data_IF_010299299387
#
_entry.id   IF_010299299387
#
_cell.length_a   1.000
_cell.length_b   1.000
_cell.length_c   1.000
_cell.angle_alpha   90.00
_cell.angle_beta   90.00
_cell.angle_gamma   90.00
#
_symmetry.space_group_name_H-M   'P 1'
#
loop_
_entity.id
_entity.type
_entity.pdbx_description
1 polymer ?
#
# COMPACT_ATOMS: atom_id res chain seq x y z
N UNK A 1 3.84 -12.00 -16.75
CA UNK A 1 4.85 -10.95 -16.51
C UNK A 1 4.84 -10.62 -14.96
N UNK A 2 5.52 -10.27 -13.89
CA UNK A 2 5.21 -9.80 -12.91
C UNK A 2 5.23 -8.66 -12.55
N UNK A 3 3.61 -8.17 -11.54
CA UNK A 3 3.86 -6.49 -11.42
C UNK A 3 4.41 -5.79 -10.70
N UNK A 4 5.06 -4.68 -10.11
CA UNK A 4 5.70 -4.73 -9.18
C UNK A 4 5.27 -3.16 -9.01
N UNK A 5 4.48 -3.64 -7.22
CA UNK A 5 3.81 -2.22 -7.30
C UNK A 5 4.38 -1.68 -5.57
N UNK A 6 4.87 -0.37 -5.55
CA UNK A 6 5.39 0.21 -4.25
C UNK A 6 4.00 1.37 -3.59
N UNK A 7 3.61 0.77 -2.51
CA UNK A 7 2.83 1.42 -1.66
C UNK A 7 3.86 2.38 -0.86
N UNK A 8 3.76 4.04 -1.16
CA UNK A 8 4.57 4.82 -0.44
C UNK A 8 3.76 6.29 0.01
N UNK A 9 4.23 6.85 0.57
CA UNK A 9 3.52 8.32 0.60
C UNK A 9 4.96 9.27 1.15
N UNK A 10 4.81 10.30 1.56
CA UNK A 10 5.75 11.57 1.72
C UNK A 10 5.87 11.80 3.42
N UNK A 11 4.38 10.87 4.34
CA UNK A 11 4.68 10.90 5.62
C UNK A 11 4.41 9.65 6.53
N UNK A 12 4.90 9.79 7.65
CA UNK A 12 4.30 8.53 8.19
C UNK A 12 3.29 8.40 9.29
N UNK A 13 2.69 7.14 9.04
CA UNK A 13 1.18 7.33 9.59
C UNK A 13 0.16 7.40 8.96
N UNK A 14 0.04 7.14 7.88
CA UNK A 14 -0.93 7.43 6.54
C UNK A 14 -1.32 6.51 6.06
N UNK A 15 -1.20 5.40 7.05
CA UNK A 15 -1.39 4.13 7.06
C UNK A 15 -0.97 2.86 5.42
N UNK A 16 0.04 3.32 4.58
CA UNK A 16 0.92 2.57 3.95
C UNK A 16 0.85 1.29 4.46
N UNK A 17 1.23 0.62 5.54
CA UNK A 17 1.43 -0.99 5.75
C UNK A 17 -0.10 -1.75 5.80
N UNK A 18 -1.06 -0.88 6.50
CA UNK A 18 -2.26 -0.84 6.43
C UNK A 18 -3.14 -1.64 4.89
N UNK A 19 -2.35 -0.06 4.08
CA UNK A 19 -3.03 -0.47 2.26
C UNK A 19 -1.73 -1.17 1.86
N UNK A 20 -0.67 -1.66 2.04
CA UNK A 20 -0.19 -2.85 1.26
C UNK A 20 -0.29 -4.31 1.82
N UNK A 21 -0.75 -4.42 3.21
CA UNK A 21 -1.54 -5.37 3.49
C UNK A 21 -3.14 -5.95 2.69
N UNK A 22 -3.95 -4.95 2.67
CA UNK A 22 -5.20 -4.68 2.23
C UNK A 22 -4.82 -4.56 0.43
N UNK A 23 -4.15 -4.58 0.32
CA UNK A 23 -4.04 -4.37 -1.64
C UNK A 23 -3.40 -5.91 -2.21
N UNK A 24 -2.57 -6.24 -1.04
CA UNK A 24 -2.11 -7.67 -1.45
C UNK A 24 -2.91 -8.49 -1.11
N UNK A 25 -3.61 -8.86 0.08
CA UNK A 25 -5.09 -9.82 -0.13
C UNK A 25 -5.50 -9.84 -0.48
N UNK A 26 -6.20 -8.52 -1.24
CA UNK A 26 -7.04 -8.39 -2.17
C UNK A 26 -7.21 -8.95 -3.68
N UNK A 27 -5.90 -8.42 -4.02
CA UNK A 27 -4.96 -9.56 -5.28
C UNK A 27 -4.86 -10.75 -5.26
N UNK A 28 -4.67 -11.47 -4.15
CA UNK A 28 -4.43 -12.90 -3.87
C UNK A 28 -6.14 -13.31 -3.79
N UNK A 29 -7.29 -12.32 -3.00
CA UNK A 29 -8.66 -13.09 -2.84
C UNK A 29 -9.28 -13.18 -4.70
N UNK A 30 -8.53 -12.22 -5.14
CA UNK A 30 -8.74 -12.55 -7.05
C UNK A 30 -8.38 -13.46 -7.40
N UNK A 31 -7.69 -13.94 -7.04
CA UNK A 31 -6.61 -15.49 -7.73
C UNK A 31 -5.46 -15.15 -8.36
N UNK A 32 -4.91 -14.35 -7.71
CA UNK A 32 -3.36 -13.87 -8.40
C UNK A 32 -2.32 -14.22 -7.49
N UNK A 33 -1.43 -14.78 -7.44
CA UNK A 33 -0.43 -15.06 -6.60
C UNK A 33 0.62 -14.08 -6.30
N UNK A 34 0.55 -13.68 -4.87
CA UNK A 34 0.74 -12.15 -5.17
C UNK A 34 1.94 -12.48 -3.54
N UNK A 35 2.96 -11.59 -3.30
CA UNK A 35 3.70 -11.35 -2.74
C UNK A 35 3.56 -9.99 -2.03
N UNK A 36 4.04 -10.14 -0.91
CA UNK A 36 4.12 -8.48 0.09
C UNK A 36 5.46 -8.29 0.79
N UNK A 37 5.84 -7.69 0.41
CA UNK A 37 7.39 -7.00 1.27
C UNK A 37 7.60 -6.47 1.64
N UNK A 38 7.69 -6.26 3.12
CA UNK A 38 7.90 -5.32 3.86
C UNK A 38 9.41 -4.40 3.30
N UNK A 39 10.11 -3.31 3.72
CA UNK A 39 11.53 -2.79 3.20
C UNK A 39 11.42 -1.83 5.07
N UNK A 40 10.46 -1.78 5.75
CA UNK A 40 10.86 -0.90 6.65
C UNK A 40 11.58 -1.57 7.84
N UNK A 41 12.88 -1.76 7.41
CA UNK A 41 14.18 -2.44 8.33
C UNK A 41 14.17 -2.17 9.49
N UNK A 42 14.00 -2.61 10.74
CA UNK A 42 14.21 -2.19 12.16
C UNK A 42 12.71 -1.80 12.60
N UNK A 43 11.66 -1.45 12.09
CA UNK A 43 10.11 -1.57 12.55
C UNK A 43 9.84 -2.45 12.37
N UNK A 44 9.31 -2.68 11.26
CA UNK A 44 8.41 -4.54 10.60
C UNK A 44 7.32 -4.72 11.50
N UNK A 45 6.20 -3.86 10.78
CA UNK A 45 5.00 -3.24 11.25
C UNK A 45 4.13 -4.55 10.18
N UNK A 46 4.52 -5.27 9.07
CA UNK A 46 3.62 -5.73 8.17
C UNK A 46 3.01 -7.26 8.73
N UNK A 47 4.16 -7.99 9.46
CA UNK A 47 3.80 -9.52 9.96
C UNK A 47 3.01 -9.22 10.85
N UNK A 48 2.59 -8.27 11.85
CA UNK A 48 2.17 -7.85 13.00
C UNK A 48 0.79 -7.42 12.15
N UNK A 49 0.37 -6.78 10.94
CA UNK A 49 -0.95 -6.75 10.54
C UNK A 49 -1.41 -8.09 9.74
N UNK A 50 -0.64 -8.81 9.22
CA UNK A 50 -0.87 -10.13 9.24
C UNK A 50 -0.83 -10.79 9.44
N UNK A 51 -1.10 -10.83 10.96
CA UNK A 51 -0.63 -11.75 12.17
C UNK A 51 -0.15 -12.96 12.16
N UNK A 52 1.61 -12.66 11.62
CA UNK A 52 2.24 -14.41 11.58
C UNK A 52 3.33 -13.82 12.18
N UNK A 53 3.28 -12.70 12.78
CA UNK A 53 4.90 -12.14 13.26
C UNK A 53 5.26 -13.82 14.22
N UNK A 54 4.81 -14.58 14.92
CA UNK A 54 4.94 -15.29 15.75
C UNK A 54 5.92 -16.82 14.17
N UNK A 55 5.44 -16.59 12.84
CA UNK A 55 5.86 -17.22 12.18
C UNK A 55 7.30 -17.07 11.61
N UNK A 56 7.86 -15.79 11.63
CA UNK A 56 9.12 -15.45 11.10
C UNK A 56 10.39 -16.06 11.97
N UNK A 57 10.86 -16.71 10.58
CA UNK A 57 12.15 -17.51 11.13
C UNK A 57 13.30 -16.62 10.45
N UNK A 58 13.06 -16.10 9.28
CA UNK A 58 14.31 -16.02 8.19
C UNK A 58 13.28 -13.97 7.23
N UNK A 59 13.75 -13.51 7.62
CA UNK A 59 13.64 -11.92 6.71
C UNK A 59 14.47 -11.74 5.41
N UNK A 60 14.07 -10.39 4.96
CA UNK A 60 14.41 -10.35 3.57
C UNK A 60 16.50 -9.89 3.59
N UNK A 61 16.47 -9.52 4.64
CA UNK A 61 17.87 -9.36 4.88
C UNK A 61 18.93 -10.44 4.76
N UNK A 62 18.59 -11.94 5.78
CA UNK A 62 18.43 -13.28 5.51
C UNK A 62 18.97 -13.48 4.16
N UNK A 63 17.85 -13.76 3.24
CA UNK A 63 18.11 -13.66 1.93
C UNK A 63 18.83 -12.68 1.10
N UNK A 64 19.08 -12.06 1.25
CA UNK A 64 19.79 -11.15 1.05
C UNK A 64 21.72 -11.21 0.98
N UNK A 65 21.28 -11.71 2.13
CA UNK A 65 23.15 -12.26 2.48
C UNK A 65 23.02 -13.38 2.47
N UNK A 66 22.52 -14.18 1.86
CA UNK A 66 22.74 -15.94 1.73
C UNK A 66 22.32 -16.84 2.57
N UNK A 67 21.84 -16.49 4.13
CA UNK A 67 21.88 -16.92 5.36
C UNK A 67 20.76 -17.59 5.03
N UNK A 68 19.79 -17.16 4.20
CA UNK A 68 18.09 -18.24 3.64
C UNK A 68 18.01 -18.17 2.62
N UNK A 69 17.31 -18.96 1.52
CA UNK A 69 16.85 -19.07 0.71
C UNK A 69 15.37 -18.05 0.83
N UNK A 70 14.94 -17.86 -0.22
CA UNK A 70 13.40 -16.93 -0.43
C UNK A 70 12.35 -17.71 -0.25
N UNK A 71 12.12 -19.29 -0.10
CA UNK A 71 11.56 -19.89 -0.03
C UNK A 71 10.99 -20.44 1.79
N UNK A 72 12.68 -20.34 2.37
CA UNK A 72 12.45 -20.31 3.45
C UNK A 72 11.99 -18.91 4.14
N UNK A 73 12.35 -18.12 3.91
CA UNK A 73 11.78 -16.20 4.51
C UNK A 73 10.24 -16.26 3.59
N UNK A 74 9.83 -16.89 3.09
CA UNK A 74 8.42 -16.19 2.47
C UNK A 74 7.65 -17.24 3.23
N UNK A 75 6.82 -16.45 3.88
CA UNK A 75 5.52 -16.94 4.87
C UNK A 75 3.96 -16.70 4.14
N UNK A 76 3.67 -18.32 3.80
CA UNK A 76 2.13 -18.21 3.39
C UNK A 76 1.10 -17.90 4.37
N UNK A 77 0.17 -17.06 3.55
CA UNK A 77 -0.80 -16.25 4.85
C UNK A 77 -1.78 -17.46 5.37
N UNK A 78 -2.27 -17.51 6.12
CA UNK A 78 -3.67 -18.52 6.77
C UNK A 78 -4.95 -18.33 6.63
N UNK A 79 -5.20 -16.82 6.09
CA UNK A 79 -6.43 -16.78 5.42
C UNK A 79 -6.25 -16.68 3.73
N UNK A 80 -5.63 -16.80 2.98
CA UNK A 80 -5.22 -16.44 2.01
C UNK A 80 -4.33 -17.47 1.01
N UNK A 81 -4.30 -18.49 0.57
CA UNK A 81 -3.42 -19.89 -0.17
C UNK A 81 -2.04 -19.02 -1.20
N UNK A 82 -3.00 -17.80 -1.79
CA UNK A 82 -2.08 -17.42 -3.09
C UNK A 82 -1.35 -16.24 -2.73
N UNK A 83 -1.12 -15.50 -1.56
CA UNK A 83 -0.72 -14.57 -0.39
C UNK A 83 0.75 -14.66 0.33
N UNK A 84 2.06 -14.19 0.09
CA UNK A 84 2.77 -14.93 0.73
C UNK A 84 3.62 -13.07 1.18
N UNK A 85 4.30 -13.30 2.43
CA UNK A 85 4.85 -12.29 3.10
C UNK A 85 6.46 -12.58 3.21
N UNK A 86 7.01 -11.48 3.03
CA UNK A 86 8.10 -11.34 2.78
C UNK A 86 8.83 -10.57 3.59
N UNK A 87 8.72 -11.14 5.19
CA UNK A 87 8.85 -9.59 7.13
C UNK A 87 10.29 -9.03 6.53
N UNK A 88 10.35 -7.68 6.79
CA UNK A 88 11.54 -7.08 7.03
C UNK A 88 12.29 -7.81 8.82
N UNK A 89 13.72 -7.10 8.27
CA UNK A 89 14.60 -7.13 9.60
C UNK A 89 14.35 -6.61 10.91
N UNK A 90 13.78 -6.95 12.26
CA UNK A 90 14.31 -6.48 13.37
C UNK A 90 15.62 -5.82 13.64
N UNK A 91 16.27 -6.59 13.33
CA UNK A 91 17.80 -6.58 14.12
C UNK A 91 18.88 -6.30 13.17
N UNK A 92 18.89 -6.16 12.13
CA UNK A 92 20.00 -5.15 11.13
C UNK A 92 19.17 -4.15 10.41
N UNK A 93 20.55 -2.95 10.58
CA UNK A 93 20.01 -1.49 10.10
C UNK A 93 19.73 -1.68 8.59
N UNK A 94 19.16 -0.57 8.58
CA UNK A 94 18.57 0.01 7.32
C UNK A 94 19.46 -0.31 5.98
N UNK A 95 20.58 -0.03 6.29
CA UNK A 95 22.06 -0.17 5.45
C UNK A 95 21.81 -1.68 4.72
N UNK A 96 21.60 -2.73 5.06
CA UNK A 96 21.50 -3.94 4.94
C UNK A 96 20.61 -4.20 3.73
N UNK A 97 20.18 -3.21 3.28
CA UNK A 97 18.92 -3.26 2.33
C UNK A 97 20.24 -3.07 0.56
N UNK A 98 20.13 -4.24 -0.07
CA UNK A 98 21.50 -3.57 -1.36
C UNK A 98 20.12 -3.42 -2.83
N UNK A 99 20.50 -3.17 -3.53
CA UNK A 99 19.78 -2.39 -4.92
C UNK A 99 19.89 -4.37 -5.56
N UNK A 100 21.21 -4.43 -5.99
CA UNK A 100 21.46 -6.22 -6.09
C UNK A 100 20.26 -6.97 -5.98
N UNK A 101 20.95 -7.09 -4.29
CA UNK A 101 19.92 -8.11 -3.20
C UNK A 101 18.04 -7.96 -3.45
N UNK A 102 17.76 -6.77 -3.42
CA UNK A 102 16.52 -6.62 -3.86
C UNK A 102 15.90 -7.18 -5.04
N UNK A 103 16.87 -6.96 -6.61
CA UNK A 103 16.65 -7.20 -7.92
C UNK A 103 16.87 -8.36 -7.64
N UNK A 104 17.49 -9.29 -6.96
CA UNK A 104 17.49 -11.16 -7.16
C UNK A 104 16.71 -11.19 -6.51
N UNK A 105 15.89 -11.03 -5.59
CA UNK A 105 14.73 -11.19 -4.78
C UNK A 105 13.22 -11.33 -5.93
N UNK A 106 13.48 -9.89 -6.41
CA UNK A 106 11.78 -9.58 -7.08
C UNK A 106 12.45 -10.92 -8.76
N UNK A 107 12.92 -10.74 -9.16
CA UNK A 107 13.49 -11.91 -10.49
C UNK A 107 13.15 -13.46 -9.95
N UNK A 108 13.77 -13.46 -8.43
CA UNK A 108 13.32 -14.78 -7.85
C UNK A 108 11.48 -15.06 -8.04
N UNK A 109 11.18 -14.29 -7.31
CA UNK A 109 9.52 -14.16 -7.11
C UNK A 109 9.06 -13.54 -9.20
N UNK A 110 9.64 -13.59 -9.77
CA UNK A 110 9.03 -13.34 -11.15
C UNK A 110 9.28 -14.85 -11.88
N UNK A 111 10.32 -15.53 -11.46
CA UNK A 111 10.49 -16.93 -12.22
C UNK A 111 9.88 -17.82 -11.44
N UNK A 112 9.11 -17.22 -10.17
CA UNK A 112 7.98 -18.65 -9.14
C UNK A 112 6.74 -18.08 -9.65
N UNK A 113 6.40 -17.28 -10.98
CA UNK A 113 5.32 -17.21 -11.06
C UNK A 113 4.22 -16.33 -10.15
N UNK A 114 4.88 -15.31 -9.37
CA UNK A 114 4.14 -14.10 -8.89
C UNK A 114 3.79 -13.32 -9.54
N UNK A 115 2.23 -13.25 -9.46
CA UNK A 115 1.72 -11.88 -10.62
C UNK A 115 2.17 -10.69 -10.49
N UNK A 116 1.92 -10.30 -8.95
CA UNK A 116 2.04 -9.34 -8.20
C UNK A 116 2.80 -9.44 -7.17
N UNK A 117 3.70 -8.40 -6.68
CA UNK A 117 4.75 -8.22 -5.62
C UNK A 117 4.45 -6.43 -5.35
N UNK A 118 3.69 -6.40 -4.26
CA UNK A 118 3.54 -5.50 -3.61
C UNK A 118 4.82 -4.92 -2.14
N UNK A 119 5.39 -3.83 -2.46
CA UNK A 119 6.63 -3.20 -2.17
C UNK A 119 5.98 -2.41 -0.70
N UNK A 120 6.02 -2.68 0.43
CA UNK A 120 5.59 -1.82 1.56
C UNK A 120 6.79 -1.13 1.85
N UNK A 121 6.87 0.21 1.13
CA UNK A 121 7.87 1.47 1.97
C UNK A 121 7.83 2.18 3.02
N UNK A 122 8.81 2.07 3.51
CA UNK A 122 9.08 2.63 4.85
C UNK A 122 8.61 4.57 4.87
N UNK A 123 8.35 5.01 5.73
CA UNK A 123 7.80 6.26 5.03
C UNK A 123 9.52 7.26 5.14
N UNK A 124 8.70 8.57 3.97
CA UNK A 124 9.88 9.53 3.50
C UNK A 124 10.38 9.05 2.54
N UNK A 125 11.84 9.40 2.30
CA UNK A 125 12.69 9.61 1.10
C UNK A 125 13.69 8.89 1.65
N UNK A 126 14.18 7.95 2.68
CA UNK A 126 15.39 8.23 2.92
C UNK A 126 15.64 6.02 2.16
N UNK A 127 16.98 5.71 2.29
CA UNK A 127 17.55 4.68 1.97
C UNK A 127 16.32 3.57 1.57
N UNK A 128 16.04 2.98 2.34
CA UNK A 128 14.71 2.09 2.30
C UNK A 128 13.73 2.25 1.13
N UNK A 129 12.96 4.00 1.29
CA UNK A 129 12.13 3.88 0.66
C UNK A 129 12.01 4.19 -0.83
N UNK A 130 13.60 4.71 -1.13
CA UNK A 130 14.01 4.60 -2.66
C UNK A 130 14.48 2.97 -3.24
N UNK A 131 14.83 2.35 -2.05
CA UNK A 131 14.84 0.65 -2.58
C UNK A 131 13.92 0.25 -3.30
N UNK A 132 12.60 0.64 -1.97
CA UNK A 132 11.42 -0.17 -2.51
C UNK A 132 10.72 0.32 -4.20
N UNK A 133 10.44 1.47 -3.84
CA UNK A 133 10.57 2.86 -5.13
C UNK A 133 11.00 2.12 -6.55
N UNK A 134 12.43 1.83 -6.33
CA UNK A 134 13.38 1.71 -7.12
C UNK A 134 12.80 1.00 -8.56
N UNK A 135 11.89 -0.45 -7.86
CA UNK A 135 11.57 -1.57 -9.21
C UNK A 135 10.48 -1.54 -9.43
N UNK A 136 9.60 -0.50 -9.15
CA UNK A 136 7.93 -0.48 -9.35
C UNK A 136 8.02 -0.04 -10.37
N UNK A 137 6.67 -0.75 -10.93
CA UNK A 137 5.65 -1.00 -12.38
C UNK A 137 4.72 0.53 -12.42
N UNK A 138 3.98 0.38 -10.93
CA UNK A 138 3.41 1.19 -10.51
C UNK A 138 3.62 1.57 -9.04
N UNK A 139 3.17 2.94 -8.81
CA UNK A 139 2.59 3.29 -7.43
C UNK A 139 1.67 3.69 -6.74
N UNK A 140 1.17 3.24 -5.92
CA UNK A 140 0.31 3.78 -4.99
C UNK A 140 0.36 4.81 -3.88
N UNK A 141 0.29 5.90 -4.18
CA UNK A 141 0.82 7.29 -3.39
C UNK A 141 -0.63 7.42 -2.40
N UNK A 142 -0.20 6.88 -1.23
CA UNK A 142 -1.03 6.77 0.13
C UNK A 142 -1.20 8.42 0.95
N UNK A 143 -1.83 9.03 1.02
CA UNK A 143 -1.74 9.96 1.99
C UNK A 143 -3.06 10.48 2.48
N UNK A 144 -2.79 11.28 3.65
CA UNK A 144 -4.38 12.14 4.44
C UNK A 144 -4.65 13.24 3.72
N UNK A 145 -5.46 13.75 3.29
CA UNK A 145 -6.01 14.96 3.11
C UNK A 145 -5.92 16.12 4.03
N UNK A 146 -4.45 16.46 3.85
CA UNK A 146 -4.16 17.04 5.48
C UNK A 146 -3.02 17.81 4.58
N UNK A 147 -2.74 19.18 4.27
CA UNK A 147 -1.85 20.19 3.76
C UNK A 147 -0.52 19.71 3.59
N UNK A 148 -0.07 19.50 4.90
CA UNK A 148 1.19 18.66 4.85
C UNK A 148 1.28 17.62 4.71
N UNK A 149 0.69 16.81 4.31
CA UNK A 149 0.95 14.99 3.77
C UNK A 149 0.76 15.48 2.58
N UNK A 150 -0.24 16.11 2.06
CA UNK A 150 0.15 16.36 0.24
C UNK A 150 1.11 17.27 -0.18
N UNK A 151 1.62 18.11 0.38
CA UNK A 151 3.27 18.49 0.00
C UNK A 151 4.19 17.64 0.13
N UNK A 152 4.18 16.73 1.19
CA UNK A 152 5.31 15.96 1.22
C UNK A 152 5.24 14.48 0.83
N UNK A 153 3.93 14.66 0.12
CA UNK A 153 3.85 13.71 -0.95
C UNK A 153 4.13 13.77 -2.65
N UNK A 154 3.61 15.08 -2.65
CA UNK A 154 4.31 15.77 -4.02
C UNK A 154 6.02 15.64 -4.00
N UNK A 155 6.67 16.05 -2.98
CA UNK A 155 8.28 15.61 -2.81
C UNK A 155 8.77 14.78 -3.51
N UNK A 156 7.98 13.38 -2.45
CA UNK A 156 7.76 12.27 -3.22
C UNK A 156 8.28 11.64 -4.52
N UNK A 157 7.08 11.85 -4.69
CA UNK A 157 6.40 12.28 -6.39
C UNK A 157 7.94 12.95 -7.37
N UNK A 158 8.78 13.54 -7.15
CA UNK A 158 9.88 14.14 -7.62
C UNK A 158 10.74 13.10 -7.53
N UNK A 159 11.27 12.11 -6.36
CA UNK A 159 12.25 11.10 -6.73
C UNK A 159 11.42 9.55 -7.29
N UNK A 160 10.00 9.55 -7.17
CA UNK A 160 9.43 8.30 -7.96
C UNK A 160 10.05 8.83 -9.84
N UNK A 161 9.48 9.98 -10.35
CA UNK A 161 9.43 10.12 -11.76
C UNK A 161 11.21 10.25 -11.76
N UNK A 162 12.35 10.63 -10.81
CA UNK A 162 13.56 10.90 -11.20
C UNK A 162 14.64 9.76 -11.05
N UNK A 163 14.12 8.86 -10.19
CA UNK A 163 15.67 7.93 -9.19
C UNK A 163 14.87 6.96 -9.21
N UNK A 164 13.90 6.33 -10.43
CA UNK A 164 13.40 4.82 -10.57
C UNK A 164 14.57 4.27 -11.70
N UNK A 165 14.36 2.83 -11.53
CA UNK A 165 15.11 2.01 -12.87
C UNK A 165 14.51 2.47 -14.23
N UNK A 166 13.44 2.59 -14.29
CA UNK A 166 12.17 2.82 -15.24
C UNK A 166 13.56 4.72 -16.03
N UNK A 167 13.67 5.47 -15.02
CA UNK A 167 14.08 6.59 -15.29
C UNK A 167 15.25 6.71 -15.86
N UNK A 168 16.04 5.94 -14.73
CA UNK A 168 17.63 5.47 -15.49
C UNK A 168 17.69 4.80 -16.87
N UNK A 169 16.78 3.91 -17.29
CA UNK A 169 16.76 2.95 -18.30
C UNK A 169 15.90 3.77 -19.67
N UNK A 170 15.29 5.02 -19.00
CA UNK A 170 14.68 5.91 -19.92
C UNK A 170 13.40 5.10 -20.71
N UNK A 171 12.81 4.07 -19.87
CA UNK A 171 11.58 3.12 -19.77
C UNK A 171 10.13 4.56 -19.51
N UNK A 172 9.11 3.99 -20.02
CA UNK A 172 7.63 4.41 -19.50
C UNK A 172 8.11 5.09 -18.23
N UNK A 173 7.72 6.05 -17.95
CA UNK A 173 7.42 6.33 -16.48
C UNK A 173 6.26 5.16 -15.51
N UNK A 174 6.64 5.50 -13.95
CA UNK A 174 5.67 4.42 -13.34
C UNK A 174 4.60 5.15 -13.35
N UNK A 175 3.67 4.55 -13.19
CA UNK A 175 2.12 5.13 -12.95
C UNK A 175 1.85 5.36 -11.61
N UNK A 176 1.50 6.61 -11.22
CA UNK A 176 1.00 6.82 -10.42
C UNK A 176 -0.45 7.01 -9.78
N UNK A 177 -0.54 6.61 -8.98
CA UNK A 177 -2.24 6.61 -8.27
C UNK A 177 -2.41 6.65 -7.06
N UNK A 178 -3.38 8.19 -6.98
CA UNK A 178 -3.67 8.65 -5.72
C UNK A 178 -4.48 7.57 -4.57
N UNK A 179 -4.16 7.12 -3.25
CA UNK A 179 -4.81 6.36 -2.41
C UNK A 179 -5.33 7.70 -0.98
N UNK A 180 -6.51 8.11 -0.68
CA UNK A 180 -6.96 9.08 0.24
C UNK A 180 -6.87 8.27 1.59
N UNK A 181 -6.40 8.22 2.55
CA UNK A 181 -7.25 7.46 3.97
C UNK A 181 -7.60 8.48 4.81
N UNK A 182 -8.15 8.18 5.87
CA UNK A 182 -8.76 8.90 7.00
C UNK A 182 -9.47 9.72 6.51
N UNK A 183 -10.46 9.53 5.31
CA UNK A 183 -11.32 10.88 4.15
C UNK A 183 -12.81 10.61 5.06
N UNK A 184 -13.18 11.68 5.48
CA UNK A 184 -13.97 12.29 6.10
C UNK A 184 -14.84 13.58 5.30
N UNK A 185 -16.07 13.19 4.83
CA UNK A 185 -17.11 13.83 3.99
C UNK A 185 -17.37 15.00 4.92
N UNK A 186 -17.93 15.11 6.41
CA UNK A 186 -18.13 15.85 7.48
C UNK A 186 -17.06 16.79 7.16
N UNK A 187 -15.68 16.60 8.09
CA UNK A 187 -14.65 17.37 7.75
C UNK A 187 -14.52 17.82 6.78
N UNK A 188 -14.83 17.87 5.25
CA UNK A 188 -14.57 18.59 4.15
C UNK A 188 -15.47 19.40 4.25
N UNK A 189 -16.81 19.56 4.38
CA UNK A 189 -17.81 20.02 4.58
C UNK A 189 -17.57 21.31 5.58
N UNK A 190 -16.83 20.92 6.19
CA UNK A 190 -16.78 21.92 7.76
C UNK A 190 -15.47 23.18 7.08
N UNK A 191 -14.68 22.63 6.27
CA UNK A 191 -13.21 22.60 5.90
C UNK A 191 -12.29 22.63 6.85
N UNK A 192 -12.10 21.72 7.43
CA UNK A 192 -10.97 21.42 8.77
C UNK A 192 -10.19 20.17 7.55
N UNK A 193 -10.64 19.81 6.25
CA UNK A 193 -10.02 18.25 5.75
C UNK A 193 -10.11 18.93 4.12
N UNK A 194 -9.05 18.62 3.32
CA UNK A 194 -9.06 19.24 1.79
C UNK A 194 -9.86 18.11 1.20
N UNK A 195 -10.39 18.62 -0.03
CA UNK A 195 -11.34 17.56 -0.66
C UNK A 195 -10.95 16.53 -1.36
N UNK A 196 -11.64 15.55 -2.55
CA UNK A 196 -10.38 15.20 -3.18
C UNK A 196 -10.07 15.92 -4.19
N UNK A 197 -11.06 16.49 -4.71
CA UNK A 197 -10.59 17.37 -6.22
C UNK A 197 -9.47 18.67 -5.62
N UNK A 198 -8.76 19.33 -4.43
CA UNK A 198 -7.92 19.68 -3.85
C UNK A 198 -6.60 18.85 -3.58
N UNK A 199 -7.06 17.71 -3.50
CA UNK A 199 -5.66 16.90 -3.48
C UNK A 199 -5.13 16.76 -5.02
N UNK A 200 -6.58 16.00 -5.58
CA UNK A 200 -6.16 15.72 -7.18
C UNK A 200 -5.28 17.00 -7.92
N UNK A 201 -5.64 18.42 -7.86
CA UNK A 201 -5.59 19.27 -7.89
C UNK A 201 -3.48 19.82 -7.92
N UNK A 202 -3.22 19.48 -6.69
CA UNK A 202 -2.13 19.82 -6.27
C UNK A 202 -1.51 18.77 -6.65
N UNK A 203 -1.93 17.07 -6.53
CA UNK A 203 -0.92 16.21 -6.90
C UNK A 203 -0.64 15.73 -8.29
N UNK A 204 -1.52 16.07 -9.26
CA UNK A 204 -2.04 15.78 -10.37
C UNK A 204 -2.29 14.03 -10.87
N UNK A 205 -2.22 13.24 -9.76
CA UNK A 205 -2.46 12.09 -9.80
C UNK A 205 -4.11 11.51 -9.92
N UNK A 206 -4.59 10.28 -10.74
CA UNK A 206 -5.56 9.77 -10.99
C UNK A 206 -5.47 9.08 -10.03
N UNK A 207 -7.11 9.32 -8.94
CA UNK A 207 -7.71 8.73 -8.07
C UNK A 207 -8.07 7.36 -7.78
N UNK A 208 -7.22 6.20 -7.48
CA UNK A 208 -7.56 5.09 -7.68
C UNK A 208 -8.48 4.71 -6.26
N UNK A 209 -8.94 5.56 -5.26
CA UNK A 209 -9.65 5.36 -4.06
C UNK A 209 -9.41 6.26 -2.92
N UNK A 210 -11.09 6.31 -2.29
CA UNK A 210 -10.61 6.85 -0.86
C UNK A 210 -11.45 6.06 0.17
N UNK A 211 -10.30 5.75 1.05
CA UNK A 211 -10.61 5.07 2.25
C UNK A 211 -11.07 5.64 3.48
N UNK A 212 -12.27 5.81 4.14
CA UNK A 212 -12.95 6.70 4.87
C UNK A 212 -12.53 6.33 6.46
N UNK A 213 -12.47 7.33 6.99
CA UNK A 213 -12.09 7.25 8.89
C UNK A 213 -12.80 5.67 9.12
N UNK A 214 -12.20 5.22 9.86
CA UNK A 214 -12.83 3.59 10.35
C UNK A 214 -12.36 2.59 11.12
N UNK A 215 -12.91 2.84 12.31
CA UNK A 215 -11.98 2.16 13.66
C UNK A 215 -12.01 0.63 13.57
N UNK A 216 -12.84 -0.17 12.43
CA UNK A 216 -12.46 -0.97 11.87
C UNK A 216 -10.96 -1.45 11.24
N UNK A 217 -10.24 0.02 10.75
CA UNK A 217 -8.79 -0.21 10.76
C UNK A 217 -7.87 -0.85 11.85
N UNK A 218 -8.57 -0.21 12.92
CA UNK A 218 -7.14 -0.20 14.17
C UNK A 218 -7.49 -1.73 14.69
N UNK A 219 -9.28 -2.28 14.63
CA UNK A 219 -9.62 -3.79 15.08
C UNK A 219 -8.98 -4.59 14.22
N UNK A 220 -8.99 -4.38 13.20
CA UNK A 220 -8.92 -5.70 12.14
C UNK A 220 -6.72 -5.55 12.38
N UNK A 221 -6.35 -4.42 12.41
CA UNK A 221 -5.36 -5.10 12.62
C UNK A 221 -4.16 -5.37 13.87
N UNK A 222 -4.97 -4.57 15.13
CA UNK A 222 -4.74 -5.67 16.79
C UNK A 222 -5.24 -6.89 16.65
N UNK A 223 -6.25 -7.32 15.63
CA UNK A 223 -6.03 -8.57 15.45
C UNK A 223 -5.59 -9.65 14.50
N UNK A 224 -4.16 -8.91 13.99
CA UNK A 224 -3.70 -9.56 12.54
C UNK A 224 -4.25 -10.08 11.72
N UNK A 225 -4.88 -8.92 11.12
CA UNK A 225 -5.68 -9.81 9.84
C UNK A 225 -6.07 -8.13 9.20
N UNK A 226 -5.88 -8.21 8.07
CA UNK A 226 -5.79 -7.18 7.15
C UNK A 226 -7.31 -6.82 6.85
N UNK A 227 -7.92 -5.42 7.10
CA UNK A 227 -9.03 -5.32 7.01
C UNK A 227 -9.99 -5.35 5.36
N UNK A 228 -9.48 -5.49 4.85
CA UNK A 228 -10.27 -5.90 3.41
C UNK A 228 -10.96 -7.40 3.80
N UNK A 229 -10.42 -8.09 4.79
CA UNK A 229 -11.28 -9.14 4.94
C UNK A 229 -12.73 -9.17 5.86
N UNK A 230 -12.67 -7.45 5.89
CA UNK A 230 -14.36 -7.13 7.15
C UNK A 230 -14.85 -6.67 5.88
N UNK A 231 -15.74 -7.33 5.40
CA UNK A 231 -16.22 -7.44 3.98
C UNK A 231 -17.67 -5.77 4.80
N UNK A 232 -17.75 -6.10 5.77
CA UNK A 232 -18.86 -5.15 6.61
C UNK A 232 -18.55 -3.94 7.05
N UNK A 233 -17.19 -3.65 6.63
CA UNK A 233 -16.88 -2.38 7.26
C UNK A 233 -16.50 -1.54 6.35
N UNK A 234 -16.92 -0.59 6.13
CA UNK A 234 -16.65 0.96 5.38
C UNK A 234 -14.94 0.68 4.71
N UNK A 235 -14.05 0.71 5.51
CA UNK A 235 -12.57 0.02 4.93
C UNK A 235 -12.31 -0.46 4.12
N UNK A 236 -12.88 -1.96 4.44
CA UNK A 236 -12.85 -3.36 4.06
C UNK A 236 -13.42 -3.04 2.30
N UNK A 237 -14.53 -2.60 2.73
CA UNK A 237 -14.98 -2.38 0.84
C UNK A 237 -14.65 -1.63 0.51
N UNK A 238 -13.85 -0.40 0.81
CA UNK A 238 -13.21 0.85 0.21
C UNK A 238 -12.28 0.07 -0.21
N UNK A 239 -11.16 -0.57 0.45
CA UNK A 239 -9.92 -1.90 -0.30
C UNK A 239 -10.66 -2.52 -1.25
N UNK A 240 -11.74 -3.50 -1.26
CA UNK A 240 -11.96 -4.47 -2.30
C UNK A 240 -12.11 -3.58 -3.54
N UNK A 241 -12.81 -2.71 -3.89
CA UNK A 241 -13.16 -1.43 -4.33
C UNK A 241 -11.85 -0.97 -5.31
N UNK A 242 -10.97 -0.44 -4.52
CA UNK A 242 -9.23 -0.12 -5.22
C UNK A 242 -9.13 -1.07 -5.90
N UNK A 243 -9.09 -2.37 -5.11
CA UNK A 243 -8.44 -3.52 -5.91
C UNK A 243 -9.47 -3.51 -7.49
N UNK A 244 -10.79 -3.59 -7.00
CA UNK A 244 -11.13 -4.06 -8.40
C UNK A 244 -11.03 -2.81 -9.04
N UNK A 245 -11.20 -1.51 -9.22
CA UNK A 245 -10.85 -0.92 -10.27
C UNK A 245 -8.91 -0.90 -10.79
N UNK A 246 -8.05 -1.21 -10.11
CA UNK A 246 -7.00 -1.20 -10.49
C UNK A 246 -6.64 -2.37 -11.85
N UNK A 247 -8.10 -3.24 -10.96
CA UNK A 247 -7.70 -4.57 -12.20
C UNK A 247 -8.99 -4.76 -12.96
N UNK A 248 -9.29 -3.09 -13.12
CA UNK A 248 -9.88 -2.69 -14.76
C UNK A 248 -11.63 -3.01 -14.29
N UNK A 249 -11.70 -3.17 -13.59
CA UNK A 249 -13.47 -2.70 -13.24
C UNK A 249 -13.81 -1.49 -13.24
N UNK A 250 -15.16 -1.10 -13.48
CA UNK A 250 -15.79 0.14 -13.25
C UNK A 250 -16.54 0.31 -12.17
N UNK A 251 -15.62 1.01 -11.20
CA UNK A 251 -16.53 1.20 -9.72
C UNK A 251 -16.46 2.36 -9.36
N UNK A 252 -17.97 2.94 -8.92
CA UNK A 252 -17.48 4.18 -8.59
C UNK A 252 -17.31 4.17 -7.24
N UNK A 253 -16.59 5.31 -6.83
CA UNK A 253 -16.18 6.23 -5.83
C UNK A 253 -17.20 6.20 -4.95
N UNK A 254 -17.84 5.03 -3.78
CA UNK A 254 -18.84 5.21 -2.86
C UNK A 254 -18.56 6.38 -1.73
N UNK A 255 -17.46 6.77 -0.96
CA UNK A 255 -17.13 7.61 0.24
C UNK A 255 -16.65 8.61 -0.19
N UNK A 256 -16.94 9.21 -1.09
CA UNK A 256 -16.54 10.86 -1.15
C UNK A 256 -17.53 11.38 -0.92
N UNK A 257 -18.76 11.53 -0.99
CA UNK A 257 -20.10 11.85 -0.50
C UNK A 257 -20.49 11.54 1.13
N UNK A 258 -21.30 12.26 1.70
CA UNK A 258 -22.11 12.21 3.11
C UNK A 258 -23.35 11.52 2.32
N UNK A 259 -23.29 9.93 3.40
CA UNK A 259 -24.54 9.40 3.32
C UNK A 259 -25.60 10.09 3.61
N UNK A 260 -26.36 10.37 2.64
CA UNK A 260 -27.51 11.13 2.84
C UNK A 260 -28.49 10.42 4.02
N UNK A 261 -28.68 10.73 5.39
CA UNK A 261 -29.35 9.88 6.04
C UNK A 261 -31.25 9.96 5.78
N UNK A 262 -31.29 8.88 6.17
CA UNK A 262 -33.51 8.93 5.66
C UNK A 262 -33.68 9.76 6.12
N UNK A 263 -33.51 10.93 7.46
CA UNK A 263 -33.99 11.85 6.98
C UNK A 263 -33.71 13.36 6.40
N UNK A 264 -32.98 13.32 5.40
CA UNK A 264 -32.76 14.46 4.56
C UNK A 264 -33.88 14.11 3.09
N UNK A 265 -34.80 12.87 3.01
CA UNK A 265 -35.60 12.82 1.74
C UNK A 265 -36.72 13.93 2.59
N UNK A 266 -36.83 13.94 3.14
CA UNK A 266 -38.66 14.62 4.07
C UNK A 266 -37.95 16.26 4.22
N UNK A 267 -37.42 16.65 4.15
CA UNK A 267 -37.34 17.77 4.39
C UNK A 267 -36.75 18.66 3.36
N UNK A 268 -36.49 18.19 2.25
CA UNK A 268 -35.82 18.56 0.87
C UNK A 268 -36.72 19.37 -0.03
N UNK A 269 -38.02 19.95 0.16
CA UNK A 269 -38.98 20.40 -0.87
C UNK A 269 -39.72 21.66 -0.04
N UNK A 270 -38.31 22.18 -0.45
CA UNK A 270 -39.53 24.21 -0.73
C UNK A 270 -38.42 24.68 -1.14
#
# INVERSE_FOLDING_TARGET
MTRIIVVTSGKGGVGKTTTSAAIAMGFAQKGHKTAVIDFDVGLRNLDLIMGCERRVVYDIVNVIFGEATLNQALIRDKHCEQLYILPASQTRDKDALSQEGVGQILEELAAKDFEYVVCDSPAGIEKGAHLAMYFADDAFVVTNPEVASVRDSDRMLGILSSKSRRAEQGLEPIKEYLLLTRYSPERVRIGEMLSVADVQDILSLHLLGVIPESKSVLTASNSGMPVILDEKSDAGQAYADIVARYLGEDIPHRFIEEKKGIFGKFFGSK
#
